data_IF_978441674968
#
_entry.id   IF_978441674968
#
_cell.length_a   1.000
_cell.length_b   1.000
_cell.length_c   1.000
_cell.angle_alpha   90.00
_cell.angle_beta   90.00
_cell.angle_gamma   90.00
#
_symmetry.space_group_name_H-M   'P 1'
#
loop_
_entity.id
_entity.type
_entity.pdbx_description
1 polymer ?
#
# COMPACT_ATOMS: atom_id res chain seq x y z
N UNK A 1 -0.93 9.75 -5.85
CA UNK A 1 -1.91 10.02 -5.18
C UNK A 1 -3.63 9.96 -5.22
N UNK A 2 -4.54 9.71 -5.17
CA UNK A 2 -5.76 9.65 -5.64
C UNK A 2 -6.86 10.56 -4.80
N UNK A 3 -7.62 11.11 -5.30
CA UNK A 3 -8.56 11.79 -4.43
C UNK A 3 -9.69 12.03 -5.54
N UNK A 4 -11.11 12.39 -4.82
CA UNK A 4 -12.35 12.50 -5.38
C UNK A 4 -12.87 13.73 -4.41
N UNK A 5 -13.55 14.36 -5.76
CA UNK A 5 -14.48 15.46 -5.08
C UNK A 5 -13.82 16.55 -3.99
N UNK A 6 -12.31 16.64 -4.42
CA UNK A 6 -11.69 17.88 -4.28
C UNK A 6 -11.36 19.11 -5.40
N UNK A 7 -11.99 20.13 -4.74
CA UNK A 7 -11.72 21.25 -5.67
C UNK A 7 -10.27 21.72 -6.33
N UNK A 8 -9.49 21.70 -5.02
CA UNK A 8 -7.93 21.54 -5.93
C UNK A 8 -7.94 20.49 -5.33
N UNK A 9 -5.98 20.42 -5.23
CA UNK A 9 -5.11 19.48 -4.58
C UNK A 9 -5.18 20.03 -3.19
N UNK A 10 -4.76 19.13 -2.15
CA UNK A 10 -4.60 19.31 -0.87
C UNK A 10 -3.11 19.11 -0.55
N UNK A 11 -2.45 20.04 0.13
CA UNK A 11 -1.21 19.48 0.91
C UNK A 11 -0.40 18.90 -0.27
N UNK A 12 -0.46 19.82 -1.24
CA UNK A 12 0.88 19.60 -2.59
C UNK A 12 2.69 19.52 -1.99
N UNK A 13 2.51 20.07 -0.97
CA UNK A 13 4.05 19.70 -0.64
C UNK A 13 4.08 18.50 -0.32
N UNK A 14 3.15 17.80 1.06
CA UNK A 14 3.06 16.42 1.50
C UNK A 14 3.44 15.15 0.83
N UNK A 15 2.51 15.63 -0.39
CA UNK A 15 2.28 14.67 -1.65
C UNK A 15 4.08 15.10 -2.41
N UNK A 16 4.38 15.61 -2.65
CA UNK A 16 5.62 15.59 -3.22
C UNK A 16 7.34 15.13 -2.09
N UNK A 17 6.63 15.03 -0.90
CA UNK A 17 7.59 14.61 -0.19
C UNK A 17 7.44 12.97 -0.29
N UNK A 18 6.10 12.87 -0.03
CA UNK A 18 6.40 11.27 -0.15
C UNK A 18 6.48 10.65 -1.80
N UNK A 19 7.08 11.16 -2.85
CA UNK A 19 6.79 10.97 -3.99
C UNK A 19 8.94 10.75 -3.76
N UNK A 20 9.66 11.68 -3.31
CA UNK A 20 11.12 11.98 -2.86
C UNK A 20 10.84 10.79 -1.95
N UNK A 21 10.76 10.69 -0.88
CA UNK A 21 10.80 9.41 -0.37
C UNK A 21 10.80 8.01 -0.40
N UNK A 22 9.55 7.97 -1.54
CA UNK A 22 9.70 6.89 -2.39
C UNK A 22 11.06 6.50 -3.42
N UNK A 23 10.87 7.77 -4.06
CA UNK A 23 12.22 7.72 -5.21
C UNK A 23 13.79 7.40 -4.61
N UNK A 24 13.64 8.19 -3.30
CA UNK A 24 15.13 7.97 -2.63
C UNK A 24 14.94 6.93 -2.42
N UNK A 25 14.15 6.03 -1.48
CA UNK A 25 14.42 4.63 -0.94
C UNK A 25 13.64 3.30 -1.96
N UNK A 26 13.98 4.08 -3.08
CA UNK A 26 13.24 2.30 -4.33
C UNK A 26 12.16 2.36 -4.07
N UNK A 27 11.46 2.87 -2.96
CA UNK A 27 9.60 2.15 -2.74
C UNK A 27 8.60 2.53 -3.48
N UNK A 28 8.03 0.80 -4.01
CA UNK A 28 6.65 0.87 -4.39
C UNK A 28 5.52 0.49 -4.18
N UNK A 29 4.67 1.65 -4.52
CA UNK A 29 3.09 1.58 -3.76
C UNK A 29 2.69 0.25 -4.80
N UNK A 30 2.41 -0.85 -3.67
CA UNK A 30 2.12 -2.02 -4.49
C UNK A 30 0.59 -2.28 -4.76
N UNK A 31 -0.33 -1.75 -4.21
CA UNK A 31 -1.28 -1.53 -4.46
C UNK A 31 -1.66 -0.63 -5.55
N UNK A 32 -0.83 0.45 -5.97
CA UNK A 32 -1.13 1.15 -7.29
C UNK A 32 -0.72 0.08 -8.57
N UNK A 33 0.49 -0.79 -7.92
CA UNK A 33 1.47 -1.53 -9.01
C UNK A 33 0.16 -2.69 -9.27
N UNK A 34 -0.36 -3.05 -8.59
CA UNK A 34 -1.40 -3.99 -8.67
C UNK A 34 -2.63 -3.57 -9.31
N UNK A 35 -2.96 -2.12 -9.13
CA UNK A 35 -4.41 -1.94 -9.44
C UNK A 35 -4.16 -0.57 -10.34
N UNK A 36 -3.36 -0.73 -11.23
CA UNK A 36 -3.25 0.60 -12.18
C UNK A 36 -3.97 1.56 -12.54
N UNK A 37 -5.43 0.94 -12.77
CA UNK A 37 -6.67 1.84 -13.10
C UNK A 37 -7.75 1.72 -12.54
N UNK A 38 -7.45 1.41 -11.15
CA UNK A 38 -8.78 1.17 -10.47
C UNK A 38 -8.71 2.20 -9.52
N UNK A 39 -10.06 2.69 -9.28
CA UNK A 39 -10.31 4.14 -8.40
C UNK A 39 -10.76 3.14 -6.90
N UNK A 40 -9.84 3.34 -5.86
CA UNK A 40 -10.70 2.91 -4.21
C UNK A 40 -9.79 4.18 -3.62
N UNK A 41 -10.67 4.08 -2.40
CA UNK A 41 -10.07 4.89 -1.16
C UNK A 41 -10.18 4.51 -0.22
N UNK A 42 -9.08 4.73 0.71
CA UNK A 42 -8.75 4.25 1.95
C UNK A 42 -9.86 5.74 3.28
N UNK A 43 -9.25 6.50 2.64
CA UNK A 43 -10.61 7.15 3.42
C UNK A 43 -11.81 8.08 3.25
N UNK A 44 -12.52 8.24 3.64
CA UNK A 44 -13.88 9.00 3.65
C UNK A 44 -13.80 10.02 5.10
N UNK A 45 -14.41 11.31 3.96
CA UNK A 45 -14.42 12.63 4.61
C UNK A 45 -16.04 13.23 4.26
N UNK A 46 -15.86 14.63 5.07
CA UNK A 46 -17.01 15.13 4.69
C UNK A 46 -17.70 15.66 2.83
N UNK A 47 -18.53 15.98 2.61
CA UNK A 47 -18.83 16.70 1.38
C UNK A 47 -18.59 15.56 0.28
N UNK A 48 -18.71 14.26 0.67
CA UNK A 48 -18.25 12.94 -0.41
C UNK A 48 -17.13 12.84 -0.74
N UNK A 49 -16.25 13.70 -0.17
CA UNK A 49 -14.73 13.68 -0.19
C UNK A 49 -14.26 12.33 -0.57
N UNK A 50 -13.17 11.30 -0.88
CA UNK A 50 -12.71 10.32 -0.40
C UNK A 50 -11.17 10.62 -1.45
N UNK A 51 -10.03 10.15 -0.52
CA UNK A 51 -8.86 9.61 -0.87
C UNK A 51 -8.11 8.52 -0.05
N UNK A 52 -7.38 8.47 -1.03
CA UNK A 52 -6.42 7.08 -0.29
C UNK A 52 -5.32 8.03 0.31
N UNK A 53 -5.54 7.42 1.47
CA UNK A 53 -4.36 8.17 2.35
C UNK A 53 -2.90 7.02 3.50
N UNK A 54 -3.42 5.65 3.13
CA UNK A 54 -3.21 5.04 3.86
C UNK A 54 -2.48 3.84 2.67
N UNK A 55 -1.31 3.35 2.79
CA UNK A 55 -0.31 2.65 1.73
C UNK A 55 0.72 1.73 2.40
N UNK A 56 0.58 0.36 1.80
CA UNK A 56 2.01 -0.23 1.83
C UNK A 56 2.78 0.14 0.99
N UNK A 57 4.21 0.90 1.15
CA UNK A 57 5.12 0.98 0.57
C UNK A 57 6.22 0.23 0.96
N UNK A 58 6.71 -0.82 -0.30
CA UNK A 58 7.88 -2.10 -0.05
C UNK A 58 8.93 -1.50 -1.08
N UNK A 59 9.86 -1.88 -1.04
CA UNK A 59 11.38 -2.23 -1.93
C UNK A 59 10.95 -3.50 -2.75
N UNK A 60 11.33 -3.04 -3.89
CA UNK A 60 11.54 -4.21 -4.83
C UNK A 60 11.37 -5.59 -5.06
N UNK A 61 12.65 -5.81 -3.88
CA UNK A 61 12.81 -7.18 -3.17
C UNK A 61 11.54 -7.70 -3.07
N UNK A 62 10.81 -7.09 -2.36
CA UNK A 62 9.65 -7.66 -1.10
C UNK A 62 8.41 -8.08 -2.57
N UNK A 63 8.63 -7.10 -3.59
CA UNK A 63 7.02 -7.45 -4.93
C UNK A 63 6.87 -8.93 -4.60
N UNK A 64 8.07 -9.77 -5.25
CA UNK A 64 7.92 -10.91 -5.40
C UNK A 64 7.17 -11.79 -4.26
N UNK A 65 6.61 -11.35 -3.28
CA UNK A 65 6.64 -11.85 -2.22
C UNK A 65 5.06 -11.79 -2.14
N UNK A 66 4.79 -10.63 -2.93
CA UNK A 66 2.87 -10.22 -2.30
C UNK A 66 2.67 -11.11 -3.54
N UNK A 67 1.23 -11.56 -2.83
CA UNK A 67 0.44 -12.57 -3.46
C UNK A 67 -1.05 -11.49 -4.13
N UNK A 68 -1.48 -10.65 -3.50
CA UNK A 68 -2.33 -9.91 -3.68
C UNK A 68 -2.10 -8.32 -2.68
N UNK A 69 -3.07 -7.61 -3.27
CA UNK A 69 -3.47 -6.44 -2.10
C UNK A 69 -4.84 -5.97 -2.39
N UNK A 70 -5.76 -5.46 -1.29
CA UNK A 70 -6.76 -4.42 -1.48
C UNK A 70 -7.33 -3.30 -0.83
N UNK A 71 -7.87 -2.86 -0.54
CA UNK A 71 -9.02 -1.86 0.10
C UNK A 71 -10.20 -1.82 0.24
N UNK A 72 -10.36 -2.74 1.44
CA UNK A 72 -11.62 -3.35 2.00
C UNK A 72 -12.68 -2.27 2.53
N UNK A 73 -13.64 -3.24 3.00
CA UNK A 73 -15.12 -2.08 3.50
C UNK A 73 -14.66 -1.62 5.00
N UNK A 74 -15.13 -0.20 4.88
CA UNK A 74 -14.96 0.54 6.07
C UNK A 74 -15.81 0.04 7.16
N UNK A 75 -16.01 0.20 8.42
CA UNK A 75 -16.93 -0.43 9.32
C UNK A 75 -16.76 0.51 10.13
N UNK A 76 -17.43 1.20 10.79
CA UNK A 76 -17.49 2.35 12.19
C UNK A 76 -16.56 3.57 12.22
N UNK A 77 -16.02 3.18 11.10
CA UNK A 77 -14.49 4.40 10.89
C UNK A 77 -14.86 5.44 9.83
N UNK A 78 -13.96 6.09 9.55
CA UNK A 78 -13.97 6.96 8.04
C UNK A 78 -12.45 6.53 7.46
N UNK A 79 -12.03 5.75 8.05
CA UNK A 79 -11.06 4.49 7.36
C UNK A 79 -11.58 3.36 6.62
N UNK A 80 -10.78 2.89 5.29
CA UNK A 80 -11.22 1.49 5.39
C UNK A 80 -9.61 0.67 5.72
N UNK A 81 -9.77 -0.71 5.59
CA UNK A 81 -8.35 -1.27 6.06
C UNK A 81 -7.53 -1.19 4.75
N UNK A 82 -6.57 -0.83 4.99
CA UNK A 82 -5.29 -1.52 3.34
C UNK A 82 -5.06 -2.91 3.91
N UNK A 83 -4.82 -3.59 2.82
CA UNK A 83 -5.08 -5.13 3.17
C UNK A 83 -3.74 -5.60 2.01
N UNK A 84 -2.75 -6.02 2.49
CA UNK A 84 -1.19 -7.02 1.80
C UNK A 84 -1.25 -8.69 2.40
N UNK A 85 -1.21 -9.46 1.25
CA UNK A 85 -1.21 -11.10 1.09
C UNK A 85 0.47 -11.31 1.04
N UNK A 86 1.09 -11.63 1.55
CA UNK A 86 2.81 -12.10 1.56
C UNK A 86 2.55 -13.68 1.73
N UNK A 87 3.30 -13.87 0.77
CA UNK A 87 3.39 -15.67 0.58
C UNK A 87 5.23 -15.19 0.91
N UNK A 88 5.79 -16.19 1.95
CA UNK A 88 7.25 -16.42 1.94
C UNK A 88 7.42 -17.88 1.87
N UNK A 89 8.43 -18.87 0.74
CA UNK A 89 8.49 -20.06 1.24
C UNK A 89 9.66 -20.04 2.26
N UNK A 90 8.97 -21.02 3.07
CA UNK A 90 9.75 -21.73 4.25
C UNK A 90 11.20 -22.74 3.51
N UNK A 91 11.64 -22.07 3.42
CA UNK A 91 13.10 -23.12 2.84
C UNK A 91 14.00 -23.33 4.02
N UNK A 92 13.46 -23.71 5.13
CA UNK A 92 14.61 -23.68 6.19
C UNK A 92 13.19 -24.84 7.17
N UNK A 93 13.67 -26.22 5.88
CA UNK A 93 14.08 -27.43 6.67
C UNK A 93 15.38 -27.51 6.88
N UNK A 94 16.49 -27.13 7.32
CA UNK A 94 17.43 -27.38 7.59
C UNK A 94 17.69 -29.09 8.33
N UNK A 95 17.73 -30.02 7.48
CA UNK A 95 17.52 -31.25 8.49
C UNK A 95 19.32 -31.39 9.22
N UNK A 96 18.74 -32.25 10.04
CA UNK A 96 20.37 -31.77 11.42
C UNK A 96 21.34 -32.25 10.41
N UNK A 97 21.76 -31.15 11.58
CA UNK A 97 23.31 -31.46 12.46
C UNK A 97 23.09 -33.18 12.66
N UNK A 98 24.34 -33.81 12.18
CA UNK A 98 24.34 -34.89 13.09
C UNK A 98 25.84 -34.81 13.79
N UNK A 99 25.73 -34.26 14.91
CA UNK A 99 26.47 -34.59 15.76
C UNK A 99 27.40 -36.03 15.74
N UNK A 100 28.32 -36.60 15.84
CA UNK A 100 29.11 -37.70 16.05
C UNK A 100 30.75 -37.05 15.59
#
# INVERSE_FOLDING_TARGET
MDTLHYRSENNPQSKAKIHEVMHELDLLDIWRQQHPFDNRYSWRGPNHKQSRLDYFMITSDIEAFVVSSDIGISYRSDHSPVLINLRFSSQFKREGYMEI
#
